data_IF_094601434242
#
_entry.id   IF_094601434242
#
_cell.length_a   1.000
_cell.length_b   1.000
_cell.length_c   1.000
_cell.angle_alpha   90.00
_cell.angle_beta   90.00
_cell.angle_gamma   90.00
#
_symmetry.space_group_name_H-M   'P 1'
#
loop_
_entity.id
_entity.type
_entity.pdbx_description
1 polymer ?
#
# COMPACT_ATOMS: atom_id res chain seq x y z
N UNK A 1 46.73 -10.92 -22.40
CA UNK A 1 45.70 -10.83 -22.04
C UNK A 1 45.21 -11.11 -20.74
N UNK A 2 45.92 -10.61 -19.85
CA UNK A 2 45.11 -10.47 -18.51
C UNK A 2 44.26 -9.24 -18.37
N UNK A 3 44.30 -7.85 -19.12
CA UNK A 3 43.85 -7.05 -19.10
C UNK A 3 42.34 -7.60 -19.67
N UNK A 4 42.18 -7.91 -20.88
CA UNK A 4 40.67 -8.30 -20.93
C UNK A 4 40.27 -9.31 -20.04
N UNK A 5 40.84 -9.76 -19.40
CA UNK A 5 40.14 -10.78 -18.54
C UNK A 5 39.11 -9.94 -17.29
N UNK A 6 40.24 -9.00 -16.94
CA UNK A 6 39.76 -7.72 -15.82
C UNK A 6 38.76 -6.75 -16.45
N UNK A 7 38.50 -6.41 -17.49
CA UNK A 7 37.19 -5.80 -18.14
C UNK A 7 36.16 -6.63 -18.15
N UNK A 8 36.02 -8.40 -18.38
CA UNK A 8 35.01 -9.12 -18.51
C UNK A 8 34.53 -8.83 -17.10
N UNK A 9 35.15 -9.49 -15.98
CA UNK A 9 34.85 -9.20 -14.19
C UNK A 9 34.29 -8.30 -14.32
N UNK A 10 34.71 -7.40 -14.59
CA UNK A 10 33.91 -5.59 -14.39
C UNK A 10 32.62 -5.96 -14.99
N UNK A 11 32.21 -6.59 -16.33
CA UNK A 11 30.93 -6.19 -17.14
C UNK A 11 30.06 -7.39 -16.61
N UNK A 12 31.09 -8.40 -16.10
CA UNK A 12 30.09 -9.98 -15.49
C UNK A 12 29.39 -9.55 -14.12
N UNK A 13 30.10 -8.66 -13.58
CA UNK A 13 29.79 -7.96 -11.94
C UNK A 13 28.89 -7.25 -12.13
N UNK A 14 28.90 -6.19 -12.99
CA UNK A 14 27.65 -5.04 -13.48
C UNK A 14 26.04 -6.42 -13.68
N UNK A 15 26.10 -7.08 -14.93
CA UNK A 15 25.31 -7.94 -15.04
C UNK A 15 24.90 -8.84 -13.68
N UNK A 16 25.36 -8.82 -12.99
CA UNK A 16 24.75 -9.63 -11.98
C UNK A 16 24.20 -9.20 -10.88
N UNK A 17 24.18 -7.36 -10.64
CA UNK A 17 23.75 -6.59 -9.57
C UNK A 17 22.26 -6.23 -9.94
N UNK A 18 22.10 -6.73 -11.30
CA UNK A 18 20.59 -6.24 -12.03
C UNK A 18 20.04 -7.37 -11.43
N UNK A 19 19.15 -6.43 -9.92
CA UNK A 19 18.28 -7.14 -9.44
C UNK A 19 17.39 -6.30 -9.98
N UNK A 20 16.34 -5.69 -10.90
CA UNK A 20 15.22 -5.04 -11.29
C UNK A 20 14.49 -5.87 -10.19
N UNK A 21 14.49 -5.72 -8.97
CA UNK A 21 13.46 -5.99 -7.93
C UNK A 21 11.76 -5.47 -8.93
N UNK A 22 11.48 -6.42 -10.11
CA UNK A 22 9.87 -5.80 -10.11
C UNK A 22 9.09 -6.58 -8.50
N UNK A 23 9.09 -5.72 -7.81
CA UNK A 23 8.25 -5.56 -6.83
C UNK A 23 7.44 -6.49 -7.18
N UNK A 24 6.89 -7.61 -6.50
CA UNK A 24 5.28 -8.35 -6.79
C UNK A 24 4.52 -7.06 -6.47
N UNK A 25 3.97 -6.70 -7.73
CA UNK A 25 2.54 -6.21 -7.58
C UNK A 25 1.88 -7.14 -6.40
N UNK A 26 1.77 -6.37 -5.63
CA UNK A 26 0.62 -7.22 -4.25
C UNK A 26 -0.87 -6.95 -5.33
N UNK A 27 -1.00 -8.22 -5.92
CA UNK A 27 -2.40 -8.26 -6.31
C UNK A 27 -3.29 -8.06 -5.39
N UNK A 28 -3.71 -6.41 -5.16
CA UNK A 28 -4.64 -5.58 -5.10
C UNK A 28 -4.75 -4.77 -6.17
N UNK A 29 -5.77 -5.34 -7.06
CA UNK A 29 -6.32 -4.93 -8.09
C UNK A 29 -6.58 -3.08 -8.19
N UNK A 30 -6.58 -2.88 -9.37
CA UNK A 30 -6.50 -1.12 -9.65
C UNK A 30 -8.18 -0.82 -9.31
N UNK A 31 -8.36 -0.83 -7.58
CA UNK A 31 -9.69 -0.25 -6.82
C UNK A 31 -8.79 0.35 -5.76
N UNK A 32 -8.40 1.49 -5.52
CA UNK A 32 -8.14 2.30 -4.73
C UNK A 32 -7.54 1.51 -2.89
N UNK A 33 -6.57 1.88 -3.02
CA UNK A 33 -6.17 1.38 -1.54
C UNK A 33 -6.79 2.30 -0.59
N UNK A 34 -7.39 1.75 0.64
CA UNK A 34 -7.60 2.45 1.53
C UNK A 34 -7.22 2.10 2.83
N UNK A 35 -6.78 3.20 3.71
CA UNK A 35 -6.41 3.11 5.33
C UNK A 35 -6.99 3.39 6.24
N UNK A 36 -7.62 2.65 7.56
CA UNK A 36 -7.87 3.74 8.36
C UNK A 36 -7.29 4.56 9.18
N UNK A 37 -8.59 5.43 9.56
CA UNK A 37 -7.31 6.49 10.74
C UNK A 37 -7.24 5.58 11.84
N UNK A 38 -6.26 6.27 12.40
CA UNK A 38 -5.84 5.40 14.00
C UNK A 38 -6.77 6.32 14.70
N UNK A 39 -7.11 7.49 14.59
CA UNK A 39 -7.78 8.90 15.59
C UNK A 39 -9.06 8.73 15.49
N UNK A 40 -9.59 8.53 14.44
CA UNK A 40 -11.31 8.34 14.29
C UNK A 40 -11.41 7.09 13.32
N UNK A 41 -12.41 6.57 14.11
CA UNK A 41 -12.81 5.19 13.24
C UNK A 41 -13.75 5.19 11.93
N UNK A 42 -14.27 6.68 12.05
CA UNK A 42 -15.71 6.83 10.91
C UNK A 42 -14.42 7.56 9.38
N UNK A 43 -13.26 7.64 9.51
CA UNK A 43 -11.87 8.71 8.68
C UNK A 43 -11.14 7.30 8.39
N UNK A 44 -10.49 7.39 6.49
CA UNK A 44 -9.88 6.58 6.10
C UNK A 44 -9.16 7.56 5.37
N UNK A 45 -7.90 7.00 4.78
CA UNK A 45 -7.24 7.79 3.80
C UNK A 45 -7.52 6.83 2.29
N UNK A 46 -7.24 7.69 1.48
CA UNK A 46 -7.56 6.60 -0.02
C UNK A 46 -6.34 7.10 -1.13
N UNK A 47 -5.45 6.42 -1.17
CA UNK A 47 -4.32 6.78 -2.29
C UNK A 47 -5.08 7.12 -4.28
N UNK A 48 -5.48 7.66 -4.86
CA UNK A 48 -5.90 7.66 -6.20
C UNK A 48 -4.17 7.68 -6.81
N UNK A 49 -4.64 6.71 -8.33
CA UNK A 49 -3.59 6.46 -8.77
C UNK A 49 -2.04 7.86 -9.05
N UNK A 50 -1.58 7.46 -8.77
CA UNK A 50 -0.40 8.37 -8.82
C UNK A 50 -0.51 9.97 -8.15
N UNK A 51 -1.62 9.99 -7.23
CA UNK A 51 -1.36 10.85 -6.18
C UNK A 51 -1.09 10.72 -4.71
N UNK A 52 -1.41 11.32 -3.86
CA UNK A 52 -1.55 11.69 -2.22
C UNK A 52 -2.57 10.88 -1.87
N UNK A 53 -2.66 10.33 -0.14
CA UNK A 53 -3.40 10.12 0.16
C UNK A 53 -4.36 11.37 0.34
N UNK A 54 -5.38 11.23 0.43
CA UNK A 54 -6.84 11.61 0.45
C UNK A 54 -7.44 11.50 2.03
N UNK A 55 -7.53 12.46 2.98
CA UNK A 55 -8.33 11.79 3.79
C UNK A 55 -9.90 11.95 3.73
N UNK A 56 -10.76 10.68 3.86
CA UNK A 56 -12.08 10.62 3.63
C UNK A 56 -12.36 10.48 4.82
N UNK A 57 -13.60 10.93 4.93
CA UNK A 57 -14.56 10.47 6.13
C UNK A 57 -16.05 9.43 5.74
N UNK A 58 -16.44 8.61 6.30
CA UNK A 58 -17.70 7.90 6.19
C UNK A 58 -18.96 8.91 6.47
N UNK A 59 -19.80 8.05 5.21
CA UNK A 59 -21.46 8.58 6.24
C UNK A 59 -21.86 8.45 7.45
N UNK A 60 -23.15 9.42 7.91
CA UNK A 60 -23.87 9.00 9.06
C UNK A 60 -23.87 7.36 9.83
N UNK A 61 -23.28 7.12 10.93
CA UNK A 61 -23.94 5.55 11.18
C UNK A 61 -22.84 4.65 10.37
N UNK A 62 -21.81 4.96 9.89
CA UNK A 62 -20.86 4.04 9.23
C UNK A 62 -19.66 4.25 9.62
N UNK A 63 -18.75 3.25 9.28
CA UNK A 63 -17.43 3.58 9.73
C UNK A 63 -16.95 2.86 8.99
N UNK A 64 -14.98 3.31 8.41
CA UNK A 64 -14.41 2.46 7.67
C UNK A 64 -13.86 0.83 8.17
N UNK A 65 -14.31 -0.27 7.82
CA UNK A 65 -13.85 -1.42 7.89
C UNK A 65 -13.01 -1.80 6.80
N UNK A 66 -11.27 -1.71 7.57
CA UNK A 66 -10.32 -2.60 6.74
C UNK A 66 -10.32 -3.62 6.13
N UNK A 67 -10.73 -4.20 6.42
CA UNK A 67 -11.16 -5.97 5.95
C UNK A 67 -11.50 -5.93 4.51
N UNK A 68 -12.26 -5.00 4.48
CA UNK A 68 -13.34 -5.35 2.88
C UNK A 68 -13.48 -3.33 2.22
N UNK A 69 -12.23 -2.55 3.02
CA UNK A 69 -11.94 -1.31 2.30
C UNK A 69 -13.30 -0.38 1.79
N UNK A 70 -14.29 -0.55 2.93
CA UNK A 70 -15.47 -0.23 2.48
C UNK A 70 -15.76 0.48 4.04
N UNK A 71 -17.14 1.58 3.91
CA UNK A 71 -17.93 1.82 4.88
C UNK A 71 -18.41 0.99 5.66
N UNK A 72 -18.87 0.46 6.83
CA UNK A 72 -19.84 -0.50 7.04
C UNK A 72 -20.46 -0.05 8.62
N UNK A 73 -21.66 -0.43 8.69
CA UNK A 73 -22.42 -0.06 10.32
C UNK A 73 -21.55 -0.15 11.22
N UNK A 74 -21.25 1.06 11.78
CA UNK A 74 -20.18 1.27 13.04
C UNK A 74 -19.54 0.35 13.77
N UNK A 75 -21.68 -0.01 14.69
CA UNK A 75 -21.56 -1.37 15.41
C UNK A 75 -21.15 -2.81 15.08
N UNK A 76 -20.70 -2.88 13.44
CA UNK A 76 -20.08 -4.13 12.95
C UNK A 76 -18.56 -4.03 13.26
N UNK A 77 -18.09 -2.87 13.04
CA UNK A 77 -16.56 -2.49 13.14
C UNK A 77 -15.81 -2.00 13.80
N UNK A 78 -14.76 -3.49 14.00
CA UNK A 78 -13.69 -3.79 15.11
C UNK A 78 -13.28 -2.03 15.77
N UNK A 79 -13.02 -1.56 14.87
CA UNK A 79 -12.09 -0.04 15.40
C UNK A 79 -12.85 0.97 16.09
N UNK A 80 -14.33 1.11 15.91
CA UNK A 80 -15.25 1.60 16.67
C UNK A 80 -16.04 1.27 17.80
N UNK A 81 -15.27 0.03 18.50
CA UNK A 81 -16.06 -0.39 20.11
C UNK A 81 -15.40 0.26 20.88
N UNK A 82 -14.06 0.76 20.81
CA UNK A 82 -13.36 1.68 21.75
C UNK A 82 -14.55 2.87 22.75
N UNK A 83 -15.31 2.91 22.20
CA UNK A 83 -16.03 4.04 22.49
C UNK A 83 -17.17 4.03 23.19
N UNK A 84 -16.54 3.77 24.77
CA UNK A 84 -17.87 3.62 25.61
C UNK A 84 -17.33 3.80 27.02
#
# INVERSE_FOLDING_TARGET
>A
MHFAYQAINAVVSFMLFSSVTAAPVTEVAAGAVAWADPQNCHRFYECPVGGTPVLKTCGPGTAFQAKTSVCDYEHLVASCWHRW
#
